data_IF_809925130472
#
_entry.id   IF_809925130472
#
_cell.length_a   1.000
_cell.length_b   1.000
_cell.length_c   1.000
_cell.angle_alpha   90.00
_cell.angle_beta   90.00
_cell.angle_gamma   90.00
#
_symmetry.space_group_name_H-M   'P 1'
#
loop_
_entity.id
_entity.type
_entity.pdbx_description
1 polymer ?
#
# COMPACT_ATOMS: atom_id res chain seq x y z
N UNK A 1 -19.74 12.44 6.41
CA UNK A 1 -19.82 12.00 5.03
C UNK A 1 -18.25 11.88 4.47
N UNK A 2 -17.39 12.52 4.26
CA UNK A 2 -15.93 12.41 4.02
C UNK A 2 -15.16 11.23 4.02
N UNK A 3 -15.19 10.88 5.69
CA UNK A 3 -14.78 9.94 6.62
C UNK A 3 -15.38 8.57 5.77
N UNK A 4 -16.82 8.28 5.52
CA UNK A 4 -17.36 6.96 5.08
C UNK A 4 -17.02 6.56 3.96
N UNK A 5 -17.00 7.83 3.19
CA UNK A 5 -16.70 7.93 1.23
C UNK A 5 -14.82 7.15 1.52
N UNK A 6 -14.25 7.79 1.80
CA UNK A 6 -12.72 7.67 2.17
C UNK A 6 -12.55 6.30 2.68
N UNK A 7 -12.90 5.84 3.83
CA UNK A 7 -13.09 4.48 4.05
C UNK A 7 -13.67 3.33 3.66
N UNK A 8 -14.46 3.20 3.10
CA UNK A 8 -15.65 2.70 2.33
C UNK A 8 -14.68 2.52 0.96
N UNK A 9 -14.15 3.43 -0.09
CA UNK A 9 -13.80 3.19 -1.56
C UNK A 9 -12.38 3.33 -1.70
N UNK A 10 -11.41 4.09 -0.29
CA UNK A 10 -10.19 4.89 -0.75
C UNK A 10 -9.48 3.76 -0.07
N UNK A 11 -9.32 3.66 1.58
CA UNK A 11 -8.84 3.34 2.50
C UNK A 11 -8.44 2.15 2.28
N UNK A 12 -7.05 1.24 2.56
CA UNK A 12 -6.50 -0.10 2.04
C UNK A 12 -6.60 -0.63 0.65
N UNK A 13 -7.81 -0.27 -0.25
CA UNK A 13 -8.02 -1.00 -1.71
C UNK A 13 -6.54 -0.44 -2.47
N UNK A 14 -6.60 0.80 -2.40
CA UNK A 14 -5.23 1.08 -3.27
C UNK A 14 -3.80 0.59 -3.07
N UNK A 15 -3.63 0.21 -1.41
CA UNK A 15 -2.63 -0.43 -1.12
C UNK A 15 -3.02 -1.69 -2.05
N UNK A 16 -4.10 -2.56 -1.67
CA UNK A 16 -3.83 -3.42 -2.29
C UNK A 16 -3.99 -4.10 -3.63
N UNK A 17 -3.99 -3.05 -4.34
CA UNK A 17 -4.34 -2.51 -5.93
C UNK A 17 -2.14 -2.90 -6.40
N UNK A 18 -1.50 -1.41 -5.29
CA UNK A 18 -0.14 -1.43 -5.78
C UNK A 18 0.73 -2.80 -5.13
N UNK A 19 0.34 -3.54 -4.69
CA UNK A 19 0.92 -4.55 -4.21
C UNK A 19 0.62 -5.94 -5.30
N UNK A 20 -0.22 -5.97 -5.34
CA UNK A 20 -0.79 -6.90 -6.91
C UNK A 20 -0.23 -6.27 -8.11
N UNK A 21 0.33 -4.92 -8.14
CA UNK A 21 1.21 -4.22 -9.22
C UNK A 21 2.64 -4.79 -8.83
N UNK A 22 3.11 -4.81 -7.59
CA UNK A 22 4.34 -4.61 -7.49
C UNK A 22 4.70 -6.20 -7.52
N UNK A 23 3.75 -6.87 -7.37
CA UNK A 23 4.02 -8.87 -7.92
C UNK A 23 3.99 -8.51 -8.99
N UNK A 24 2.68 -8.55 -10.19
CA UNK A 24 2.77 -8.30 -11.43
C UNK A 24 4.30 -7.70 -12.24
N UNK A 25 4.60 -6.13 -11.85
CA UNK A 25 5.77 -5.33 -12.53
C UNK A 25 7.43 -6.55 -12.19
N UNK A 26 7.37 -6.88 -10.72
CA UNK A 26 8.59 -7.95 -10.55
C UNK A 26 8.83 -8.97 -11.13
N UNK A 27 7.61 -9.87 -11.94
CA UNK A 27 7.39 -10.80 -12.35
C UNK A 27 7.76 -10.55 -14.10
N UNK A 28 8.11 -8.95 -15.03
CA UNK A 28 8.33 -8.27 -16.03
C UNK A 28 9.64 -8.19 -15.57
N UNK A 29 10.28 -7.80 -14.57
CA UNK A 29 11.22 -7.13 -14.30
C UNK A 29 12.13 -8.84 -13.79
N UNK A 30 11.50 -9.94 -13.54
CA UNK A 30 12.66 -10.61 -13.10
C UNK A 30 12.85 -11.29 -14.89
N UNK A 31 12.16 -11.43 -16.15
CA UNK A 31 12.30 -12.00 -16.97
C UNK A 31 13.03 -10.97 -17.86
N UNK A 32 13.07 -9.46 -17.66
CA UNK A 32 14.10 -8.85 -18.39
C UNK A 32 15.66 -9.02 -17.38
N UNK A 33 15.67 -8.52 -16.86
CA UNK A 33 17.35 -9.08 -16.18
C UNK A 33 17.41 -10.46 -16.05
N UNK A 34 16.72 -11.90 -16.27
CA UNK A 34 17.36 -12.59 -16.59
C UNK A 34 17.98 -13.14 -18.28
N UNK A 35 17.19 -12.61 -19.04
CA UNK A 35 18.13 -11.94 -20.57
C UNK A 35 18.98 -11.71 -20.27
N UNK A 36 18.97 -10.72 -19.60
CA UNK A 36 20.77 -9.70 -19.60
C UNK A 36 21.54 -10.62 -19.14
N UNK A 37 21.24 -11.98 -18.08
CA UNK A 37 22.30 -12.48 -17.10
C UNK A 37 22.29 -14.18 -18.16
N UNK A 38 21.83 -13.64 -19.47
CA UNK A 38 22.28 -14.95 -20.32
C UNK A 38 21.13 -16.22 -19.90
N UNK A 39 20.41 -16.13 -18.96
CA UNK A 39 19.37 -17.03 -18.99
C UNK A 39 19.48 -17.33 -17.15
N UNK A 40 20.34 -16.83 -16.47
CA UNK A 40 20.67 -17.44 -15.57
C UNK A 40 19.76 -16.76 -14.14
N UNK A 41 18.82 -17.66 -13.41
CA UNK A 41 17.99 -17.67 -12.97
C UNK A 41 18.45 -16.80 -11.34
N UNK A 42 19.47 -17.31 -10.69
CA UNK A 42 20.09 -16.58 -9.57
C UNK A 42 21.00 -15.70 -9.75
N UNK A 43 21.52 -15.43 -10.76
CA UNK A 43 22.06 -14.43 -11.00
C UNK A 43 21.36 -12.73 -11.28
N UNK A 44 19.85 -13.65 -12.05
CA UNK A 44 18.79 -12.29 -11.86
C UNK A 44 18.10 -12.46 -10.85
N UNK A 45 17.92 -13.47 -9.52
CA UNK A 45 17.31 -13.06 -8.35
C UNK A 45 18.36 -12.30 -7.55
N UNK A 46 19.78 -12.55 -8.02
CA UNK A 46 20.75 -11.42 -6.86
C UNK A 46 20.56 -10.03 -7.14
N UNK A 47 20.55 -9.70 -8.73
CA UNK A 47 20.29 -8.22 -9.29
C UNK A 47 18.78 -7.76 -8.51
N UNK A 48 18.02 -8.76 -8.61
CA UNK A 48 16.65 -8.71 -7.88
C UNK A 48 16.09 -7.97 -6.34
N UNK A 49 17.25 -9.08 -5.86
CA UNK A 49 17.89 -8.29 -4.43
C UNK A 49 18.03 -7.21 -4.23
N UNK A 50 18.97 -6.78 -4.88
CA UNK A 50 20.00 -5.85 -4.76
C UNK A 50 18.61 -4.59 -4.98
N UNK A 51 17.60 -4.66 -6.07
CA UNK A 51 16.74 -3.56 -5.72
C UNK A 51 15.63 -3.78 -4.85
N UNK A 52 15.92 -4.58 -4.21
CA UNK A 52 15.30 -4.69 -2.86
C UNK A 52 15.52 -4.12 -1.86
N UNK A 53 16.77 -4.20 -1.46
CA UNK A 53 17.59 -3.54 -0.60
C UNK A 53 17.64 -1.89 -0.59
N UNK A 54 17.67 -1.81 -1.87
CA UNK A 54 17.39 -0.12 -2.08
C UNK A 54 16.38 0.64 -1.60
N UNK A 55 15.26 -0.34 -2.15
CA UNK A 55 13.81 -0.05 -1.52
C UNK A 55 14.11 -0.20 0.27
N UNK A 56 14.44 -1.14 0.87
CA UNK A 56 14.51 -1.05 2.23
C UNK A 56 15.11 0.07 2.47
N UNK A 57 15.72 0.67 2.07
CA UNK A 57 17.21 1.34 2.72
C UNK A 57 16.19 2.34 2.48
N UNK A 58 15.42 3.28 1.28
CA UNK A 58 14.89 4.29 1.11
C UNK A 58 13.58 3.92 2.43
N UNK A 59 12.76 3.11 2.23
CA UNK A 59 11.93 3.71 3.29
C UNK A 59 11.90 3.32 4.92
N UNK A 60 13.44 2.89 5.20
CA UNK A 60 13.66 2.61 6.53
C UNK A 60 14.37 5.01 6.51
N UNK A 61 14.52 5.26 5.58
CA UNK A 61 15.24 6.51 5.34
C UNK A 61 13.36 7.34 5.25
N UNK A 62 12.89 7.19 4.92
CA UNK A 62 11.65 7.97 4.41
C UNK A 62 10.81 7.64 5.36
N UNK A 63 10.69 6.39 6.49
CA UNK A 63 9.65 6.08 7.71
C UNK A 63 10.57 6.67 8.82
N UNK A 64 11.76 7.22 9.00
CA UNK A 64 12.50 7.85 10.01
C UNK A 64 11.89 9.71 10.23
N UNK A 65 12.73 9.78 8.12
CA UNK A 65 12.78 11.08 8.13
C UNK A 65 11.31 12.07 6.92
N UNK A 66 10.61 11.24 6.64
CA UNK A 66 9.09 11.63 6.34
C UNK A 66 8.00 11.39 7.14
N UNK A 67 7.77 10.22 7.07
CA UNK A 67 6.43 9.72 7.39
C UNK A 67 6.69 8.47 8.34
N UNK A 68 5.94 7.92 9.22
CA UNK A 68 6.00 6.63 9.80
C UNK A 68 5.28 5.54 9.10
N UNK A 69 4.09 6.09 8.69
CA UNK A 69 3.59 4.90 7.28
C UNK A 69 4.06 4.52 6.38
N UNK A 70 5.32 4.47 6.28
CA UNK A 70 6.35 3.55 5.07
C UNK A 70 5.70 2.31 4.58
N UNK A 71 5.69 2.62 3.48
CA UNK A 71 5.08 1.42 2.78
C UNK A 71 6.09 0.51 2.08
N UNK A 72 7.57 0.89 1.61
CA UNK A 72 8.45 0.67 0.74
C UNK A 72 9.12 -0.26 1.58
N UNK A 73 9.49 -0.13 2.88
CA UNK A 73 10.47 -1.08 4.31
C UNK A 73 9.25 -2.33 4.04
N UNK A 74 7.80 -2.08 3.98
CA UNK A 74 7.51 -3.18 4.36
C UNK A 74 7.14 -3.84 3.07
N UNK A 75 7.22 -3.33 1.74
CA UNK A 75 7.00 -3.90 0.42
C UNK A 75 8.62 -4.63 0.12
N UNK A 76 9.22 -3.98 0.65
CA UNK A 76 11.05 -4.50 0.43
C UNK A 76 11.03 -5.94 1.08
N UNK A 77 10.19 -6.05 2.33
CA UNK A 77 10.83 -7.53 3.41
C UNK A 77 9.62 -8.30 2.49
N UNK A 78 8.51 -8.28 2.43
CA UNK A 78 7.62 -8.83 1.84
C UNK A 78 8.24 -9.27 0.00
N UNK A 79 8.33 -8.68 -0.52
CA UNK A 79 9.57 -9.05 -2.06
C UNK A 79 10.73 -9.56 -1.65
N UNK A 80 11.44 -10.08 -0.50
CA UNK A 80 12.13 -11.00 -0.13
C UNK A 80 11.68 -12.28 0.07
N UNK A 81 10.56 -12.53 0.77
CA UNK A 81 9.74 -13.53 0.56
C UNK A 81 9.19 -13.98 -0.62
N UNK A 82 9.02 -13.20 -1.66
CA UNK A 82 8.21 -13.22 -3.37
C UNK A 82 9.45 -13.63 -4.01
N UNK A 83 10.78 -13.50 -4.25
CA UNK A 83 12.16 -14.20 -4.47
C UNK A 83 11.89 -15.31 -4.19
N UNK A 84 11.34 -15.92 -3.23
CA UNK A 84 11.24 -16.87 -2.77
C UNK A 84 10.89 -18.02 -3.77
N UNK A 85 9.81 -17.66 -4.56
CA UNK A 85 8.71 -18.12 -5.40
C UNK A 85 8.99 -17.49 -6.43
N UNK A 86 10.16 -16.65 -7.01
CA UNK A 86 10.06 -16.40 -8.36
C UNK A 86 11.26 -17.92 -9.06
N UNK A 87 10.09 -17.46 -9.85
CA UNK A 87 10.75 -19.25 -10.58
C UNK A 87 10.06 -20.36 -10.69
N UNK A 88 8.98 -20.52 -9.43
CA UNK A 88 8.32 -21.85 -9.50
C UNK A 88 7.06 -22.01 -10.39
N UNK A 89 6.67 -23.44 -10.94
CA UNK A 89 5.63 -23.33 -12.02
C UNK A 89 4.43 -22.58 -11.38
N UNK A 90 3.87 -22.11 -12.29
CA UNK A 90 2.34 -21.96 -12.03
C UNK A 90 1.62 -22.14 -10.65
N UNK A 91 1.07 -23.22 -11.34
CA UNK A 91 0.32 -24.43 -10.18
C UNK A 91 0.86 -24.29 -8.96
N UNK A 92 2.65 -24.00 -8.73
CA UNK A 92 3.16 -24.15 -7.04
C UNK A 92 3.00 -22.39 -6.57
N UNK A 93 2.85 -21.20 -7.63
CA UNK A 93 2.42 -20.41 -7.40
C UNK A 93 1.09 -19.98 -6.71
N UNK A 94 0.34 -20.70 -7.53
CA UNK A 94 -1.20 -21.13 -7.32
C UNK A 94 -1.56 -20.58 -5.78
N UNK A 95 -0.92 -22.52 -5.58
CA UNK A 95 -0.67 -23.09 -4.19
C UNK A 95 -0.24 -21.65 -3.24
N UNK A 96 0.73 -21.76 -3.77
CA UNK A 96 1.27 -20.93 -2.13
C UNK A 96 0.30 -19.48 -2.68
N UNK A 97 -0.13 -18.52 -3.09
CA UNK A 97 -1.08 -17.69 -3.43
C UNK A 97 -2.19 -17.86 -2.12
N UNK A 98 -2.78 -19.00 -2.54
CA UNK A 98 -3.69 -19.81 -1.78
C UNK A 98 -3.53 -19.72 -0.24
N UNK A 99 -2.91 -20.31 -0.29
CA UNK A 99 -1.94 -20.50 1.15
C UNK A 99 -1.66 -19.39 1.87
N UNK A 100 -1.28 -18.83 1.44
CA UNK A 100 -0.85 -17.15 1.94
C UNK A 100 -2.45 -16.52 2.27
N UNK A 101 -3.42 -16.49 1.38
CA UNK A 101 -4.93 -16.22 1.45
C UNK A 101 -5.38 -16.65 3.15
N UNK A 102 -5.34 -18.01 2.99
CA UNK A 102 -5.86 -18.66 4.07
C UNK A 102 -4.84 -18.63 5.03
N UNK A 103 -3.61 -17.83 5.42
CA UNK A 103 -2.88 -17.86 6.60
C UNK A 103 -3.32 -16.41 7.10
N UNK A 104 -3.49 -15.75 5.94
CA UNK A 104 -4.18 -13.85 6.22
C UNK A 104 -5.39 -13.88 6.83
N UNK A 105 -6.59 -15.33 6.65
CA UNK A 105 -7.92 -15.34 6.82
C UNK A 105 -7.91 -15.49 8.31
N UNK A 106 -6.99 -16.55 8.38
CA UNK A 106 -7.05 -17.60 10.08
C UNK A 106 -6.05 -16.54 10.68
N UNK A 107 -4.66 -15.88 10.69
CA UNK A 107 -4.51 -14.98 11.40
C UNK A 107 -5.53 -13.49 11.55
N UNK A 108 -6.28 -13.49 10.83
CA UNK A 108 -7.48 -12.20 11.26
C UNK A 108 -8.48 -12.10 11.88
N UNK A 109 -8.66 -13.56 11.86
CA UNK A 109 -9.49 -13.99 12.65
C UNK A 109 -9.24 -14.39 14.14
N UNK A 110 -8.03 -15.22 14.39
CA UNK A 110 -7.52 -15.65 15.73
C UNK A 110 -6.99 -13.99 16.28
N UNK A 111 -6.72 -13.13 15.51
CA UNK A 111 -5.81 -11.82 16.30
C UNK A 111 -6.89 -11.03 16.79
N UNK A 112 -8.48 -10.82 15.78
CA UNK A 112 -9.62 -10.99 16.53
C UNK A 112 -10.21 -11.11 17.46
N UNK A 113 -10.43 -12.84 17.67
CA UNK A 113 -11.31 -13.29 18.52
C UNK A 113 -9.97 -13.17 19.93
N UNK A 114 -8.64 -13.05 19.78
CA UNK A 114 -8.00 -13.13 20.69
C UNK A 114 -7.94 -11.71 21.19
N UNK A 115 -8.08 -10.78 20.81
CA UNK A 115 -8.10 -9.30 21.51
C UNK A 115 -9.43 -9.22 22.18
N UNK A 116 -10.53 -9.91 20.85
CA UNK A 116 -11.81 -9.53 21.75
C UNK A 116 -11.80 -10.49 23.17
N UNK A 117 -11.35 -11.73 23.40
CA UNK A 117 -11.17 -12.48 24.58
C UNK A 117 -10.50 -11.29 25.80
N UNK A 118 -9.32 -10.71 25.38
CA UNK A 118 -8.79 -10.17 26.00
C UNK A 118 -9.02 -9.09 26.21
N UNK A 119 -10.24 -8.34 25.49
CA UNK A 119 -10.73 -7.05 26.03
C UNK A 119 -11.72 -7.51 27.13
N UNK A 120 -12.65 -8.75 26.69
CA UNK A 120 -13.53 -8.79 28.17
C UNK A 120 -12.50 -9.69 29.18
N UNK A 121 -11.59 -9.73 29.27
CA UNK A 121 -11.20 -10.42 30.50
C UNK A 121 -10.18 -9.15 31.14
N UNK A 122 -10.15 -8.60 30.77
CA UNK A 122 -9.81 -7.39 31.60
C UNK A 122 -10.29 -6.36 32.13
N UNK A 123 -10.25 -5.45 33.46
CA UNK A 123 -11.41 -4.90 33.92
C UNK A 123 -11.42 -3.39 32.98
N UNK A 124 -12.32 -3.23 32.60
CA UNK A 124 -12.09 -1.48 31.76
C UNK A 124 -11.34 -0.76 33.34
N UNK A 125 -10.04 -0.57 32.63
CA UNK A 125 -9.23 0.72 33.28
C UNK A 125 -8.81 1.74 32.68
N UNK A 126 -9.27 1.65 31.41
CA UNK A 126 -9.45 2.86 30.86
C UNK A 126 -10.57 3.22 30.22
N UNK A 127 -11.02 4.39 30.51
CA UNK A 127 -12.58 4.84 29.85
C UNK A 127 -12.38 5.16 28.52
N UNK A 128 -12.93 3.77 28.03
CA UNK A 128 -13.32 4.20 26.65
C UNK A 128 -14.49 5.50 25.99
N UNK A 129 -14.11 6.38 26.27
CA UNK A 129 -14.86 7.68 26.32
C UNK A 129 -13.34 8.75 26.41
N UNK A 130 -12.43 8.68 26.04
CA UNK A 130 -11.67 9.35 26.72
C UNK A 130 -10.25 8.95 25.93
N UNK A 131 -9.69 9.68 24.83
CA UNK A 131 -8.85 9.62 24.18
C UNK A 131 -7.59 9.32 25.29
N UNK A 132 -6.19 8.12 24.99
CA UNK A 132 -5.02 7.84 25.47
C UNK A 132 -4.81 9.76 25.26
N UNK A 133 -4.11 9.96 26.56
CA UNK A 133 -3.06 10.80 26.52
C UNK A 133 -1.85 10.64 25.75
N UNK A 134 -1.12 9.67 25.44
CA UNK A 134 -0.34 9.48 24.76
C UNK A 134 -0.42 9.99 23.21
N UNK A 135 -1.51 9.56 22.69
CA UNK A 135 -1.92 10.19 21.29
C UNK A 135 -2.44 11.13 21.23
N UNK A 136 -2.62 12.30 22.44
CA UNK A 136 -3.15 13.87 22.16
C UNK A 136 -1.46 14.51 22.11
N UNK A 137 -0.55 13.96 23.35
CA UNK A 137 0.74 14.48 22.90
C UNK A 137 1.44 14.36 21.67
N UNK A 138 1.20 13.13 21.24
CA UNK A 138 1.67 12.66 19.63
C UNK A 138 1.08 14.00 18.86
N UNK A 139 -0.52 14.08 18.78
CA UNK A 139 -1.08 15.18 18.06
C UNK A 139 -0.27 16.50 18.47
N UNK A 140 -0.05 17.18 19.15
CA UNK A 140 0.69 18.06 19.35
C UNK A 140 2.07 18.32 18.86
N UNK A 141 2.97 16.95 19.31
CA UNK A 141 4.31 17.12 18.93
C UNK A 141 4.60 17.17 17.35
N UNK A 142 3.07 16.76 16.65
CA UNK A 142 3.10 16.41 15.33
C UNK A 142 2.55 17.92 14.48
N UNK A 143 1.64 18.47 14.94
CA UNK A 143 0.89 19.60 14.09
C UNK A 143 1.77 20.63 14.74
N UNK A 144 2.59 21.10 16.09
CA UNK A 144 2.79 22.38 16.64
C UNK A 144 4.32 22.31 16.70
N UNK A 145 4.96 20.94 16.80
CA UNK A 145 6.45 20.86 17.14
C UNK A 145 7.17 21.05 15.76
N UNK A 146 8.23 21.12 16.23
CA UNK A 146 9.63 21.44 15.07
C UNK A 146 9.70 19.87 14.65
N UNK A 147 10.91 20.12 13.77
CA UNK A 147 11.14 18.63 13.16
C UNK A 147 11.67 17.97 13.75
N UNK A 148 12.88 18.19 14.18
CA UNK A 148 13.40 17.13 15.31
C UNK A 148 12.80 16.60 16.52
N UNK A 149 11.93 17.48 17.04
CA UNK A 149 10.71 16.93 18.29
C UNK A 149 10.13 15.75 17.63
N UNK A 150 9.69 15.63 16.72
CA UNK A 150 8.97 14.44 16.10
C UNK A 150 9.64 13.25 15.69
N UNK A 151 11.20 13.83 15.59
CA UNK A 151 11.99 12.04 15.26
C UNK A 151 11.55 11.42 16.30
N UNK A 152 11.84 11.30 17.11
CA UNK A 152 11.63 10.20 18.20
C UNK A 152 10.28 9.53 18.23
N UNK A 153 9.41 10.25 18.25
CA UNK A 153 8.21 9.80 18.19
C UNK A 153 7.80 8.80 16.55
N UNK A 154 7.91 9.67 15.59
CA UNK A 154 7.93 9.01 14.29
C UNK A 154 8.82 7.83 14.25
N UNK A 155 10.01 7.84 14.28
CA UNK A 155 10.98 6.70 14.93
C UNK A 155 9.72 5.49 15.40
N UNK A 156 9.33 5.46 16.71
CA UNK A 156 8.91 4.49 17.66
C UNK A 156 7.70 4.19 16.96
N UNK A 157 6.45 5.05 16.15
CA UNK A 157 5.44 4.74 15.12
C UNK A 157 6.24 3.96 14.12
N UNK A 158 7.02 4.14 13.49
CA UNK A 158 7.65 3.19 12.41
C UNK A 158 7.57 2.15 12.78
N UNK A 159 8.40 1.77 13.69
CA UNK A 159 9.24 0.52 14.28
C UNK A 159 8.15 -0.11 14.70
N UNK A 160 6.92 0.23 15.33
CA UNK A 160 5.93 -0.20 16.10
C UNK A 160 4.99 -0.50 14.47
N UNK A 161 4.77 0.20 13.62
CA UNK A 161 4.02 -0.33 12.20
C UNK A 161 5.27 -1.39 12.01
N UNK A 162 6.07 -1.36 11.23
CA UNK A 162 7.06 -2.05 10.81
C UNK A 162 7.25 -3.89 11.69
N UNK A 163 7.62 -3.88 12.75
CA UNK A 163 7.52 -4.75 13.45
C UNK A 163 6.24 -5.66 14.38
N UNK A 164 5.55 -4.27 14.41
CA UNK A 164 4.24 -5.32 15.03
C UNK A 164 3.02 -5.42 14.21
N UNK A 165 2.70 -4.47 13.15
CA UNK A 165 1.53 -4.50 12.41
C UNK A 165 2.28 -5.24 10.96
N UNK A 166 3.55 -4.99 10.63
CA UNK A 166 3.27 -5.60 9.32
C UNK A 166 3.77 -7.07 9.20
N UNK A 167 4.03 -8.07 10.55
CA UNK A 167 3.77 -9.20 10.34
C UNK A 167 2.14 -9.49 10.18
N UNK A 168 1.18 -9.29 10.65
CA UNK A 168 -0.09 -8.99 10.58
C UNK A 168 -1.00 -8.88 9.16
N UNK A 169 -0.10 -7.71 8.45
CA UNK A 169 -0.26 -7.32 7.58
C UNK A 169 0.16 -8.20 5.99
N UNK A 170 1.63 -8.59 6.53
CA UNK A 170 2.82 -9.57 5.16
C UNK A 170 1.73 -11.02 4.92
N UNK A 171 1.15 -11.07 5.02
CA UNK A 171 0.06 -12.53 4.60
C UNK A 171 -0.59 -12.40 3.14
N UNK A 172 -1.46 -11.30 3.34
CA UNK A 172 -1.88 -10.22 2.87
C UNK A 172 -1.28 -9.81 1.25
N UNK A 173 -0.45 -8.91 1.90
CA UNK A 173 0.90 -8.44 0.75
C UNK A 173 1.29 -9.23 0.13
N UNK A 174 1.64 -10.73 0.79
CA UNK A 174 2.71 -11.46 -0.22
C UNK A 174 1.93 -12.30 -0.67
N UNK A 175 0.58 -12.45 -0.88
CA UNK A 175 -0.49 -13.24 -1.14
C UNK A 175 -0.91 -12.48 -2.18
N UNK A 176 -1.13 -10.85 -2.32
CA UNK A 176 -0.86 -10.03 -3.62
C UNK A 176 -0.08 -9.94 -4.70
N UNK A 177 0.98 -10.16 -4.13
CA UNK A 177 2.44 -10.11 -4.74
C UNK A 177 2.61 -11.58 -5.68
N UNK A 178 2.43 -12.49 -5.07
CA UNK A 178 2.14 -13.83 -5.72
C UNK A 178 1.47 -14.10 -6.88
N UNK A 179 -0.22 -13.72 -6.36
CA UNK A 179 -1.40 -13.37 -7.37
C UNK A 179 -0.79 -12.08 -8.64
N UNK A 180 -0.37 -11.10 -7.99
CA UNK A 180 0.39 -10.68 -9.29
C UNK A 180 1.31 -10.82 -10.23
N UNK A 181 2.29 -11.67 -9.86
CA UNK A 181 3.31 -12.34 -10.66
C UNK A 181 2.49 -13.58 -11.18
N UNK A 182 1.56 -14.36 -10.51
CA UNK A 182 1.13 -14.91 -11.19
C UNK A 182 0.47 -14.36 -12.93
N UNK A 183 -0.72 -13.79 -12.47
CA UNK A 183 -1.24 -12.62 -13.35
C UNK A 183 -0.17 -12.32 -14.46
N UNK A 184 1.06 -11.80 -14.27
CA UNK A 184 2.33 -11.51 -15.42
C UNK A 184 2.10 -12.96 -15.89
N UNK A 185 2.36 -13.87 -15.25
CA UNK A 185 3.12 -15.07 -16.12
C UNK A 185 2.09 -15.52 -16.49
N UNK A 186 0.64 -15.54 -16.46
CA UNK A 186 -0.35 -16.09 -17.50
C UNK A 186 -0.75 -15.67 -18.38
N UNK A 187 -0.56 -14.02 -18.39
CA UNK A 187 -0.75 -13.05 -19.15
C UNK A 187 -2.69 -12.51 -18.54
N UNK A 188 -3.19 -12.45 -17.80
CA UNK A 188 -4.29 -12.07 -17.10
C UNK A 188 -4.72 -10.86 -17.80
N UNK A 189 -3.68 -10.05 -17.50
CA UNK A 189 -3.94 -8.61 -18.08
C UNK A 189 -3.62 -8.20 -19.40
N UNK A 190 -2.81 -9.06 -20.12
CA UNK A 190 -2.76 -8.87 -21.28
C UNK A 190 -3.50 -9.47 -22.23
N UNK A 191 -4.04 -10.52 -22.00
CA UNK A 191 -5.64 -11.27 -22.50
C UNK A 191 -6.08 -11.90 -21.50
N UNK A 192 -7.26 -10.68 -21.66
CA UNK A 192 -8.32 -10.74 -20.38
C UNK A 192 -9.63 -11.58 -21.19
N UNK A 193 -9.50 -11.77 -22.18
CA UNK A 193 -10.35 -12.67 -23.19
C UNK A 193 -10.08 -13.79 -23.13
N UNK A 194 -9.30 -14.66 -22.57
CA UNK A 194 -8.32 -15.79 -22.82
C UNK A 194 -8.89 -16.24 -21.03
N UNK A 195 -9.09 -15.16 -20.58
CA UNK A 195 -9.54 -15.78 -19.13
C UNK A 195 -10.92 -15.27 -17.85
N UNK A 196 -11.87 -15.39 -18.90
CA UNK A 196 -13.13 -14.82 -18.75
C UNK A 196 -13.48 -15.22 -16.93
N UNK A 197 -13.15 -16.46 -16.53
CA UNK A 197 -13.58 -17.31 -15.36
C UNK A 197 -12.78 -16.06 -13.85
N UNK A 198 -11.16 -15.82 -14.76
CA UNK A 198 -10.65 -15.28 -13.42
C UNK A 198 -11.47 -13.85 -13.12
N UNK A 199 -11.58 -13.15 -14.42
CA UNK A 199 -12.58 -12.08 -14.01
C UNK A 199 -13.77 -11.94 -13.29
N UNK A 200 -14.47 -13.04 -13.76
CA UNK A 200 -16.01 -13.30 -12.93
C UNK A 200 -15.48 -13.18 -11.79
N UNK A 201 -14.67 -13.91 -11.47
CA UNK A 201 -14.13 -14.26 -9.87
C UNK A 201 -13.98 -13.40 -9.36
N UNK A 202 -13.03 -12.26 -9.74
CA UNK A 202 -12.36 -10.84 -9.28
C UNK A 202 -13.80 -10.23 -8.91
N UNK A 203 -14.47 -9.72 -10.11
CA UNK A 203 -15.60 -9.30 -9.87
C UNK A 203 -16.62 -9.64 -8.49
N UNK A 204 -16.55 -11.05 -8.78
CA UNK A 204 -17.83 -12.18 -7.18
C UNK A 204 -17.23 -11.17 -6.04
N UNK A 205 -15.59 -11.75 -6.24
CA UNK A 205 -15.02 -10.89 -4.87
C UNK A 205 -15.07 -9.83 -4.47
N UNK A 206 -15.50 -9.33 -5.07
CA UNK A 206 -14.92 -7.60 -5.23
C UNK A 206 -16.39 -7.12 -4.80
N UNK A 207 -17.34 -7.53 -5.42
CA UNK A 207 -19.13 -7.47 -5.25
C UNK A 207 -19.39 -7.85 -3.20
N UNK A 208 -18.86 -9.39 -3.05
CA UNK A 208 -18.49 -9.61 -1.84
C UNK A 208 -18.36 -9.22 -0.41
N UNK A 209 -17.25 -8.07 -1.20
CA UNK A 209 -16.56 -7.43 0.07
C UNK A 209 -16.78 -5.99 -0.09
N UNK A 210 -17.85 -5.67 -0.87
CA UNK A 210 -18.20 -4.68 -0.59
C UNK A 210 -19.10 -3.99 0.20
N UNK A 211 -19.65 -5.12 1.06
CA UNK A 211 -20.47 -4.88 2.26
C UNK A 211 -19.57 -4.68 3.45
N UNK A 212 -18.58 -5.30 3.72
CA UNK A 212 -16.97 -5.06 4.57
C UNK A 212 -16.65 -4.33 4.29
N UNK A 213 -16.94 -3.54 3.33
CA UNK A 213 -15.67 -2.44 3.31
C UNK A 213 -16.75 -1.23 3.91
N UNK A 214 -18.25 -1.06 3.64
CA UNK A 214 -18.94 -0.10 4.42
C UNK A 214 -19.13 -0.69 5.14
N UNK A 215 -19.52 -1.24 6.37
CA UNK A 215 -19.79 -1.92 7.39
C UNK A 215 -18.37 -1.44 8.46
N UNK A 216 -17.40 -2.10 7.91
CA UNK A 216 -15.89 -1.74 8.45
C UNK A 216 -15.80 0.26 8.86
N UNK A 217 -15.91 0.84 7.67
CA UNK A 217 -15.79 2.40 7.26
C UNK A 217 -17.10 2.80 8.65
N UNK A 218 -18.54 2.38 8.46
CA UNK A 218 -19.03 2.46 9.24
C UNK A 218 -18.61 2.67 10.64
N UNK A 219 -18.25 0.83 11.19
CA UNK A 219 -17.68 1.06 12.76
C UNK A 219 -16.76 1.90 13.09
N UNK A 220 -15.70 1.85 12.32
CA UNK A 220 -14.85 2.64 12.48
C UNK A 220 -15.23 4.19 13.07
N UNK A 221 -15.80 4.81 12.45
CA UNK A 221 -16.51 5.84 12.70
C UNK A 221 -17.31 6.23 13.43
N UNK A 222 -18.58 5.22 14.20
CA UNK A 222 -19.10 5.00 15.33
C UNK A 222 -18.06 5.03 16.04
N UNK A 223 -17.20 4.24 16.29
CA UNK A 223 -16.14 3.69 17.59
C UNK A 223 -15.54 5.07 17.95
N UNK A 224 -14.98 5.86 16.54
CA UNK A 224 -14.13 7.24 17.01
C UNK A 224 -15.34 8.18 17.50
N UNK A 225 -16.39 7.53 17.56
CA UNK A 225 -17.42 9.27 17.72
C UNK A 225 -17.82 8.45 19.19
N UNK A 226 -18.42 7.74 19.44
CA UNK A 226 -19.04 6.89 20.71
C UNK A 226 -17.87 6.64 21.65
N UNK A 227 -16.39 6.09 21.35
CA UNK A 227 -15.73 5.54 22.19
C UNK A 227 -14.42 5.75 21.35
N UNK A 228 -13.60 7.28 21.42
CA UNK A 228 -12.75 7.44 20.74
C UNK A 228 -11.16 7.36 21.11
N UNK A 229 -11.27 6.76 22.54
CA UNK A 229 -10.12 6.10 22.93
C UNK A 229 -10.10 4.26 22.96
N UNK A 230 -11.30 3.93 22.28
CA UNK A 230 -11.20 2.50 22.16
C UNK A 230 -10.81 2.10 20.51
N UNK A 231 -10.17 1.43 20.10
CA UNK A 231 -9.66 0.93 18.77
C UNK A 231 -10.28 -0.49 18.41
N UNK A 232 -11.47 0.35 17.49
CA UNK A 232 -12.53 -1.47 16.87
C UNK A 232 -11.39 -2.23 15.96
N UNK A 233 -11.40 -3.13 16.28
CA UNK A 233 -10.48 -4.17 15.99
C UNK A 233 -11.61 -5.07 14.93
N UNK A 234 -13.15 -5.27 15.32
CA UNK A 234 -13.79 -5.43 14.46
C UNK A 234 -14.29 -4.72 13.15
N UNK A 235 -14.00 -3.23 13.59
CA UNK A 235 -13.98 -2.28 12.42
C UNK A 235 -12.92 -2.51 11.48
N UNK A 236 -11.57 -2.65 12.23
CA UNK A 236 -10.42 -3.06 11.22
C UNK A 236 -10.47 -3.93 10.49
N UNK A 237 -10.79 -5.34 11.35
CA UNK A 237 -11.11 -6.49 10.36
C UNK A 237 -11.87 -6.55 9.32
N UNK A 238 -13.12 -5.80 9.64
CA UNK A 238 -13.83 -5.84 8.82
C UNK A 238 -13.32 -4.91 7.53
N UNK A 239 -12.79 -3.81 8.03
CA UNK A 239 -11.90 -2.73 6.80
C UNK A 239 -11.05 -3.64 5.83
N UNK A 240 -10.39 -4.40 6.30
CA UNK A 240 -9.78 -5.86 6.15
C UNK A 240 -10.05 -6.64 5.16
N UNK A 241 -11.33 -7.14 5.10
CA UNK A 241 -11.77 -7.85 4.15
C UNK A 241 -12.51 -7.23 3.15
N UNK A 242 -12.64 -5.90 3.53
CA UNK A 242 -13.33 -4.69 2.34
C UNK A 242 -12.40 -4.00 1.36
N UNK A 243 -11.13 -4.40 1.85
CA UNK A 243 -9.69 -4.02 0.63
C UNK A 243 -9.63 -5.12 -0.37
N UNK A 244 -10.71 -6.43 -0.50
CA UNK A 244 -11.04 -6.62 -1.63
C UNK A 244 -11.69 -6.61 -2.63
N UNK A 245 -12.32 -5.38 -2.31
CA UNK A 245 -13.09 -4.13 -3.32
C UNK A 245 -11.88 -3.64 -4.52
N UNK A 246 -10.54 -4.13 -3.99
CA UNK A 246 -9.57 -3.64 -5.13
C UNK A 246 -9.52 -4.21 -5.84
N UNK A 247 -10.29 -6.05 -6.18
CA UNK A 247 -10.40 -6.57 -7.07
C UNK A 247 -11.41 -6.48 -8.17
N UNK A 248 -12.20 -5.65 -7.88
CA UNK A 248 -13.38 -4.98 -8.70
C UNK A 248 -13.10 -3.85 -9.06
N UNK A 249 -12.51 -3.04 -8.86
CA UNK A 249 -11.82 -2.25 -9.30
C UNK A 249 -10.44 -2.27 -10.68
N UNK A 250 -9.60 -3.21 -10.25
CA UNK A 250 -9.01 -3.92 -10.86
C UNK A 250 -9.34 -4.75 -12.39
N UNK A 251 -10.88 -4.97 -12.05
CA UNK A 251 -11.51 -5.72 -13.27
C UNK A 251 -12.27 -4.91 -14.46
N UNK A 252 -12.82 -4.02 -13.34
CA UNK A 252 -13.49 -2.59 -13.96
C UNK A 252 -12.40 -2.08 -15.23
N UNK A 253 -11.34 -1.79 -14.43
CA UNK A 253 -10.38 -1.18 -15.34
C UNK A 253 -9.65 -2.07 -16.08
N UNK A 254 -9.64 -3.38 -16.59
CA UNK A 254 -9.42 -4.37 -17.62
C UNK A 254 -10.53 -4.48 -17.98
N UNK A 255 -11.65 -4.40 -17.67
CA UNK A 255 -12.94 -4.31 -18.80
C UNK A 255 -13.19 -3.25 -19.42
N UNK A 256 -13.17 -1.98 -19.04
CA UNK A 256 -13.22 -0.87 -19.79
C UNK A 256 -12.25 0.06 -20.34
N UNK A 257 -10.91 -0.41 -19.89
CA UNK A 257 -9.66 0.15 -20.54
C UNK A 257 -9.78 0.92 -21.57
N UNK A 258 -10.50 -0.05 -23.16
CA UNK A 258 -10.53 0.69 -24.24
C UNK A 258 -11.49 1.63 -25.20
N UNK A 259 -12.29 1.81 -23.59
CA UNK A 259 -13.56 2.55 -23.86
C UNK A 259 -12.67 3.97 -24.31
N UNK A 260 -13.45 5.34 -24.69
CA UNK A 260 -12.75 6.30 -25.18
C UNK A 260 -12.44 6.93 -23.61
N UNK A 261 -13.64 7.53 -22.37
CA UNK A 261 -13.36 7.97 -21.40
C UNK A 261 -12.27 7.32 -20.58
N UNK A 262 -12.15 6.19 -20.44
CA UNK A 262 -11.34 5.63 -19.83
C UNK A 262 -10.00 5.15 -20.34
N UNK A 263 -9.77 5.33 -21.46
CA UNK A 263 -8.28 5.72 -22.20
C UNK A 263 -7.81 6.77 -22.15
N UNK A 264 -8.88 8.15 -22.16
CA UNK A 264 -8.27 9.12 -21.92
C UNK A 264 -7.54 9.47 -20.28
N UNK A 265 -8.52 8.79 -19.15
CA UNK A 265 -8.03 8.97 -17.88
C UNK A 265 -6.77 8.11 -17.73
N UNK A 266 -6.41 7.17 -18.72
CA UNK A 266 -5.20 6.19 -18.21
C UNK A 266 -4.20 7.06 -18.95
N UNK A 267 -4.70 8.15 -20.03
CA UNK A 267 -3.33 8.14 -20.89
C UNK A 267 -2.69 10.61 -19.97
N UNK A 268 -3.95 10.70 -19.28
CA UNK A 268 -3.25 11.56 -17.99
C UNK A 268 -2.77 10.93 -16.95
N UNK A 269 -3.30 10.00 -16.53
CA UNK A 269 -2.43 8.97 -15.19
C UNK A 269 -1.22 8.24 -15.20
N UNK A 270 -0.80 7.82 -16.71
CA UNK A 270 0.25 7.12 -16.78
C UNK A 270 1.26 7.73 -17.09
N UNK A 271 1.92 9.22 -16.88
CA UNK A 271 3.43 10.42 -16.50
C UNK A 271 3.05 9.46 -15.33
N UNK A 272 2.48 9.96 -14.33
CA UNK A 272 2.77 9.72 -13.04
C UNK A 272 3.31 8.36 -12.36
N UNK A 273 2.22 7.32 -12.96
CA UNK A 273 2.48 5.84 -12.70
C UNK A 273 3.97 5.28 -13.27
N UNK A 274 4.72 6.39 -14.04
CA UNK A 274 6.13 6.09 -14.67
C UNK A 274 6.85 6.38 -13.64
N UNK A 275 6.32 7.35 -12.54
CA UNK A 275 7.58 8.43 -11.53
C UNK A 275 6.55 7.80 -10.12
N UNK A 276 6.31 6.41 -9.63
CA UNK A 276 5.86 6.14 -8.46
C UNK A 276 6.68 6.35 -7.15
N UNK A 277 7.81 6.40 -7.26
CA UNK A 277 8.63 6.04 -6.01
C UNK A 277 9.29 7.98 -6.14
N UNK A 278 9.05 8.69 -7.06
CA UNK A 278 9.31 10.28 -7.04
C UNK A 278 7.85 10.54 -6.41
N UNK A 279 7.05 10.53 -6.84
CA UNK A 279 5.70 10.93 -6.51
C UNK A 279 5.22 10.39 -4.89
N UNK A 280 5.78 9.41 -4.28
CA UNK A 280 5.14 8.77 -3.21
C UNK A 280 6.09 9.98 -2.23
N UNK A 281 7.21 9.81 -2.40
CA UNK A 281 8.39 10.78 -1.71
C UNK A 281 7.75 12.51 -1.54
N UNK A 282 7.47 12.80 -2.73
CA UNK A 282 7.12 14.36 -2.61
C UNK A 282 6.10 14.53 -2.06
N UNK A 283 4.83 13.43 -2.21
CA UNK A 283 3.70 13.76 -1.48
C UNK A 283 3.86 13.36 0.27
N UNK A 284 4.78 12.72 0.95
CA UNK A 284 5.31 13.00 2.10
C UNK A 284 6.23 13.66 2.30
N UNK A 285 6.71 14.93 1.32
CA UNK A 285 7.58 16.38 1.88
C UNK A 285 6.24 16.95 1.46
N UNK A 286 5.30 16.87 0.89
CA UNK A 286 4.35 18.34 0.96
C UNK A 286 3.86 18.25 1.72
N UNK A 287 3.03 16.79 1.93
CA UNK A 287 1.95 16.52 3.32
C UNK A 287 2.81 16.74 4.54
N UNK A 288 3.87 16.71 4.94
CA UNK A 288 4.76 16.97 5.95
C UNK A 288 4.74 18.17 5.99
N UNK A 289 5.31 19.29 5.06
CA UNK A 289 5.28 20.77 4.91
C UNK A 289 4.15 21.36 5.57
N UNK A 290 3.01 20.92 4.76
CA UNK A 290 1.73 21.72 4.59
C UNK A 290 1.03 21.23 6.32
N UNK A 291 1.04 19.81 6.64
CA UNK A 291 0.41 19.34 8.00
C UNK A 291 0.95 19.52 9.16
N UNK A 292 2.09 19.32 9.14
CA UNK A 292 2.78 19.39 10.47
C UNK A 292 3.21 20.69 11.10
N UNK A 293 3.34 20.74 12.49
CA UNK A 293 4.09 22.10 12.87
C UNK A 293 5.57 22.47 12.41
N UNK A 294 6.09 21.67 11.76
CA UNK A 294 7.57 22.22 11.28
C UNK A 294 7.48 22.74 9.90
N UNK A 295 6.03 23.14 9.27
CA UNK A 295 5.66 23.63 8.04
C UNK A 295 4.67 24.47 8.35
N UNK A 296 3.47 24.24 7.87
CA UNK A 296 1.95 24.86 8.05
C UNK A 296 1.05 24.70 9.04
N UNK A 297 1.67 23.84 9.64
CA UNK A 297 0.70 23.23 11.01
C UNK A 297 -1.27 22.96 10.66
N UNK A 298 -1.26 22.93 9.08
CA UNK A 298 -2.60 22.81 8.38
C UNK A 298 -3.36 21.47 9.25
N UNK A 299 -2.72 20.67 9.60
CA UNK A 299 -3.13 19.61 10.52
C UNK A 299 -3.95 19.46 11.88
N UNK A 300 -3.52 20.80 12.55
CA UNK A 300 -4.39 21.02 13.93
C UNK A 300 -5.30 21.68 13.51
N UNK A 301 -5.79 22.68 12.52
CA UNK A 301 -7.11 23.20 12.22
C UNK A 301 -7.89 22.67 11.03
N UNK A 302 -7.30 21.48 9.76
CA UNK A 302 -8.37 21.25 9.10
C UNK A 302 -9.29 20.20 9.14
N UNK A 303 -10.04 20.08 9.08
CA UNK A 303 -10.89 18.59 9.21
C UNK A 303 -11.19 17.88 8.22
N UNK A 304 -11.38 16.65 8.34
CA UNK A 304 -11.42 15.71 7.29
C UNK A 304 -11.82 15.66 5.80
N UNK A 305 -12.63 16.52 5.79
CA UNK A 305 -13.06 16.81 4.10
C UNK A 305 -12.30 18.10 3.82
N UNK A 306 -11.99 19.04 4.09
CA UNK A 306 -10.83 20.05 3.85
C UNK A 306 -8.81 18.90 3.80
N UNK A 307 -9.08 17.95 4.30
CA UNK A 307 -7.54 17.49 4.38
C UNK A 307 -7.55 16.28 2.96
N UNK A 308 -8.71 15.94 2.63
CA UNK A 308 -9.28 14.98 1.44
C UNK A 308 -9.07 16.07 0.49
N UNK A 309 -9.63 17.14 0.21
CA UNK A 309 -9.46 18.13 -0.81
C UNK A 309 -8.05 18.52 -1.17
N UNK A 310 -7.25 18.89 0.25
CA UNK A 310 -5.61 18.93 -0.13
C UNK A 310 -5.38 17.50 -0.78
N UNK A 311 -5.78 16.48 0.10
CA UNK A 311 -5.19 15.31 -0.97
C UNK A 311 -4.92 15.34 -2.64
N UNK A 312 -6.60 15.74 -2.96
CA UNK A 312 -6.56 15.74 -4.04
C UNK A 312 -5.61 16.58 -4.90
N UNK A 313 -5.81 17.89 -4.35
CA UNK A 313 -5.12 18.82 -4.78
C UNK A 313 -3.56 18.43 -5.02
N UNK A 314 -2.95 17.90 -4.06
CA UNK A 314 -1.63 17.64 -4.06
C UNK A 314 -1.48 16.61 -5.44
N UNK A 315 -2.59 15.36 -5.48
CA UNK A 315 -2.28 14.25 -6.72
C UNK A 315 -2.61 15.44 -8.08
N UNK A 316 -3.35 16.40 -7.54
CA UNK A 316 -3.51 16.97 -9.34
C UNK A 316 -2.57 17.80 -9.53
N UNK A 317 -1.53 18.35 -8.87
CA UNK A 317 -0.50 18.78 -9.01
C UNK A 317 0.76 17.98 -9.73
N UNK A 318 0.91 16.68 -8.82
CA UNK A 318 1.64 15.80 -9.18
C UNK A 318 1.29 14.95 -10.71
N UNK A 319 0.16 14.98 -11.08
CA UNK A 319 -0.17 14.39 -12.15
C UNK A 319 0.42 15.35 -13.34
N UNK A 320 -0.20 16.59 -13.09
CA UNK A 320 0.75 17.54 -14.25
C UNK A 320 2.20 17.66 -14.16
N UNK A 321 2.65 17.74 -12.63
CA UNK A 321 4.17 17.96 -12.76
C UNK A 321 4.71 16.48 -12.81
N UNK A 322 4.37 15.65 -13.41
CA UNK A 322 4.91 14.11 -13.72
C UNK A 322 4.71 14.26 -14.91
N UNK A 323 3.51 14.72 -15.89
CA UNK A 323 4.06 14.86 -17.24
C UNK A 323 4.81 16.02 -17.81
N UNK A 324 4.78 17.19 -17.36
CA UNK A 324 6.13 17.85 -17.56
C UNK A 324 7.38 17.37 -17.45
N UNK A 325 7.69 16.61 -16.93
CA UNK A 325 8.97 16.17 -16.11
C UNK A 325 9.15 14.97 -17.25
N UNK A 326 8.00 13.90 -17.42
CA UNK A 326 8.51 12.46 -18.21
C UNK A 326 8.40 13.07 -19.82
N UNK A 327 7.83 13.91 -20.55
CA UNK A 327 8.32 14.72 -21.77
C UNK A 327 9.43 15.63 -21.59
N UNK A 328 10.36 15.57 -20.52
CA UNK A 328 11.26 16.11 -20.96
C UNK A 328 12.83 15.63 -20.23
N UNK A 329 12.39 14.38 -19.12
CA UNK A 329 13.12 13.68 -18.98
C UNK A 329 13.05 11.84 -19.29
N UNK A 330 11.77 11.14 -19.54
CA UNK A 330 11.83 9.73 -19.59
C UNK A 330 11.73 8.85 -18.50
N UNK A 331 11.85 9.36 -17.45
CA UNK A 331 12.14 8.69 -16.22
C UNK A 331 12.07 9.51 -14.78
N UNK A 332 11.26 9.45 -14.03
CA UNK A 332 11.61 10.18 -12.77
C UNK A 332 12.94 10.00 -12.11
N UNK A 333 13.31 11.11 -11.33
CA UNK A 333 14.62 11.16 -11.03
C UNK A 333 15.11 9.86 -10.16
N UNK A 334 14.16 9.58 -8.71
CA UNK A 334 14.18 8.83 -7.92
C UNK A 334 14.53 7.18 -8.74
N UNK A 335 13.49 6.94 -9.51
CA UNK A 335 13.79 5.89 -10.75
C UNK A 335 14.72 5.69 -11.46
N UNK A 336 15.34 6.69 -11.70
CA UNK A 336 16.87 6.73 -12.44
C UNK A 336 18.01 6.28 -11.83
N UNK A 337 17.81 6.68 -10.27
CA UNK A 337 18.53 6.40 -9.10
C UNK A 337 19.00 5.03 -9.01
N UNK A 338 17.58 4.46 -8.48
CA UNK A 338 16.99 3.31 -8.38
C UNK A 338 17.75 2.12 -9.32
N UNK A 339 17.11 2.51 -10.62
CA UNK A 339 17.85 1.83 -11.58
C UNK A 339 19.36 1.66 -11.64
N UNK A 340 19.92 2.72 -11.39
CA UNK A 340 21.53 2.77 -11.88
C UNK A 340 22.24 1.62 -10.63
N UNK A 341 21.60 1.87 -9.43
CA UNK A 341 22.07 0.96 -8.27
C UNK A 341 21.46 -0.40 -8.74
N UNK A 342 20.32 -0.77 -9.03
CA UNK A 342 19.85 -2.37 -9.24
C UNK A 342 20.87 -2.85 -10.27
N UNK A 343 20.87 -2.27 -11.56
CA UNK A 343 21.39 -2.48 -12.75
C UNK A 343 23.33 -2.76 -13.03
N UNK A 344 23.92 -1.71 -11.95
CA UNK A 344 25.25 -1.18 -11.90
C UNK A 344 26.66 -2.77 -11.82
N UNK A 345 25.32 -4.24 -11.41
CA UNK A 345 26.77 -5.51 -11.62
C UNK A 345 26.24 -5.42 -13.21
N UNK A 346 25.45 -5.31 -14.02
CA UNK A 346 25.25 -5.91 -15.15
C UNK A 346 26.16 -4.39 -16.38
N UNK A 347 26.25 -3.80 -16.20
CA UNK A 347 27.02 -3.08 -16.48
C UNK A 347 28.64 -3.52 -16.99
N UNK A 348 28.63 -3.39 -18.40
CA UNK A 348 29.96 -3.79 -18.77
C UNK A 348 31.25 -2.99 -18.28
#
# INVERSE_FOLDING_TARGET
>A
MAHLLVGTLVATKFISIFAFLFGFGAALQLRSIRRMCGGDIEAAKSVYRRRLRFLLALGIAHGLFLYYGDILAFYALAGFVLVHYMHRRPAALARATRNWWIAFAALTVALTTLFEAARRAMPPEVDPALIPQDIVDKFVVFTEGGYWEQLAPRAADFAYIVLVMGPFAAPQIVALFLLGHLAARLGWIAHPERHPRVWRVAVAIGIAAAPFAVAGAWLNYETIVSSPGDPSLVGFGLQTFGSLLAFLYVAAIVRWRETAPLRTAIRWLAPAGRMPLTNYLLQSVAMGALLSGWGLGLGAVLGKAQLALLAAAIVAVQLVASRAWITRFGQGPVEALWRRVTYAPLRP
#
